data_IF_994465730490
#
_entry.id   IF_994465730490
#
_cell.length_a   1.000
_cell.length_b   1.000
_cell.length_c   1.000
_cell.angle_alpha   90.00
_cell.angle_beta   90.00
_cell.angle_gamma   90.00
#
_symmetry.space_group_name_H-M   'P 1'
#
loop_
_entity.id
_entity.type
_entity.pdbx_description
1 polymer ?
#
# COMPACT_ATOMS: atom_id res chain seq x y z
N UNK A 1 19.19 22.53 -6.24
CA UNK A 1 19.04 21.74 -5.91
C UNK A 1 17.99 20.99 -5.86
N UNK A 2 17.68 19.43 -6.39
CA UNK A 2 16.61 19.39 -6.17
C UNK A 2 15.74 18.86 -4.11
N UNK A 3 14.79 19.90 -3.89
CA UNK A 3 14.17 20.00 -2.47
C UNK A 3 14.11 18.56 -2.37
N UNK A 4 14.52 17.96 -1.04
CA UNK A 4 14.67 17.30 0.08
C UNK A 4 12.90 17.01 0.12
N UNK A 5 11.74 16.03 -0.05
CA UNK A 5 10.53 15.79 -0.04
C UNK A 5 10.43 14.80 1.42
N UNK A 6 9.69 15.39 2.26
CA UNK A 6 9.32 14.31 2.91
C UNK A 6 8.26 14.03 3.60
N UNK A 7 7.70 12.78 3.51
CA UNK A 7 6.70 11.66 3.53
C UNK A 7 6.38 11.38 4.32
N UNK A 8 5.10 11.44 5.64
CA UNK A 8 4.26 11.07 6.61
C UNK A 8 3.27 10.26 6.61
N UNK A 9 2.88 9.13 6.57
CA UNK A 9 1.97 8.51 6.08
C UNK A 9 1.51 7.70 7.29
N UNK A 10 -0.11 7.66 7.43
CA UNK A 10 -0.76 7.09 8.51
C UNK A 10 -1.04 5.33 7.73
N UNK A 11 -0.08 4.46 8.28
CA UNK A 11 -0.13 3.23 7.55
C UNK A 11 -1.40 2.43 8.08
N UNK A 12 -1.46 2.75 9.17
CA UNK A 12 -2.97 1.82 9.62
C UNK A 12 -4.44 2.30 8.74
N UNK A 13 -4.46 3.58 8.74
CA UNK A 13 -5.72 3.56 7.68
C UNK A 13 -5.29 3.36 6.66
N UNK A 14 -4.75 3.65 5.39
CA UNK A 14 -3.90 2.96 4.16
C UNK A 14 -3.93 1.57 3.69
N UNK A 15 -3.60 1.08 4.74
CA UNK A 15 -4.11 -0.51 5.08
C UNK A 15 -5.25 -1.13 4.96
N UNK A 16 -6.02 -0.23 6.03
CA UNK A 16 -7.63 -0.64 6.41
C UNK A 16 -7.95 0.01 4.72
N UNK A 17 -8.31 1.00 4.15
CA UNK A 17 -8.64 1.18 2.84
C UNK A 17 -8.24 0.11 1.77
N UNK A 18 -6.79 -0.03 2.29
CA UNK A 18 -6.22 -1.20 0.73
C UNK A 18 -6.91 -2.82 0.75
N UNK A 19 -7.30 -2.84 2.46
CA UNK A 19 -7.96 -4.39 2.39
C UNK A 19 -9.21 -4.14 1.83
N UNK A 20 -10.17 -2.77 1.92
CA UNK A 20 -11.55 -2.97 1.08
C UNK A 20 -12.03 -2.59 -0.11
N UNK A 21 -10.58 -1.74 -0.55
CA UNK A 21 -10.70 -1.56 -2.27
C UNK A 21 -10.07 -2.23 -2.96
N UNK A 22 -9.51 -3.28 -2.31
CA UNK A 22 -8.99 -5.00 -3.09
C UNK A 22 -10.07 -6.16 -3.19
N UNK A 23 -10.13 -6.52 -3.90
CA UNK A 23 -11.00 -8.04 -3.88
C UNK A 23 -10.25 -9.34 -3.30
N UNK A 24 -10.51 -10.29 -3.51
CA UNK A 24 -9.82 -11.43 -2.85
C UNK A 24 -8.88 -11.77 -3.05
N UNK A 25 -7.37 -11.53 -3.02
CA UNK A 25 -6.08 -12.17 -3.13
C UNK A 25 -5.27 -12.73 -2.21
N UNK A 26 -4.67 -13.83 -2.73
CA UNK A 26 -4.19 -14.60 -1.60
C UNK A 26 -3.09 -15.25 -2.30
N UNK A 27 -1.90 -15.49 -1.20
CA UNK A 27 -0.97 -16.57 -1.92
C UNK A 27 -0.91 -18.11 -2.32
N UNK A 28 0.60 -18.42 -2.70
CA UNK A 28 0.35 -20.26 -3.08
C UNK A 28 -0.47 -20.75 -1.64
N UNK A 29 -0.23 -20.36 -0.73
CA UNK A 29 -0.72 -21.13 0.54
C UNK A 29 -2.25 -20.76 1.12
N UNK A 30 -2.69 -19.76 0.30
CA UNK A 30 -4.24 -19.40 0.41
C UNK A 30 -4.33 -18.13 1.48
N UNK A 31 -3.21 -17.54 2.11
CA UNK A 31 -2.96 -16.42 2.94
C UNK A 31 -3.42 -15.33 2.06
N UNK A 32 -4.60 -14.52 2.76
CA UNK A 32 -5.12 -13.18 2.32
C UNK A 32 -3.63 -12.10 2.10
N UNK A 33 -3.61 -11.35 0.72
CA UNK A 33 -2.66 -10.81 0.79
C UNK A 33 -3.09 -9.00 -0.07
N UNK A 34 -4.70 -9.11 -0.31
CA UNK A 34 -5.03 -7.90 -0.78
C UNK A 34 -4.76 -6.46 -0.18
N UNK A 35 -4.44 -6.42 1.41
CA UNK A 35 -4.18 -5.00 1.95
C UNK A 35 -2.67 -4.89 1.48
N UNK A 36 -2.07 -5.77 1.42
CA UNK A 36 -0.28 -5.63 1.27
C UNK A 36 -0.61 -5.41 0.07
N UNK A 37 -0.73 -6.14 -0.75
CA UNK A 37 -0.44 -5.46 -2.36
C UNK A 37 -1.14 -4.08 -2.58
N UNK A 38 -2.07 -3.49 -1.99
CA UNK A 38 -2.58 -2.38 -2.04
C UNK A 38 -2.17 -1.32 -1.90
N UNK A 39 -1.61 -1.73 -0.60
CA UNK A 39 -0.30 -0.76 0.16
C UNK A 39 0.69 -0.58 -0.24
N UNK A 40 1.41 -1.71 -0.43
CA UNK A 40 2.61 -1.35 -1.23
C UNK A 40 2.19 -0.45 -3.04
N UNK A 41 1.82 -0.49 -3.53
CA UNK A 41 1.27 -0.22 -4.80
C UNK A 41 1.32 1.50 -4.67
N UNK A 42 0.38 1.78 -3.43
CA UNK A 42 0.06 3.04 -3.08
C UNK A 42 1.55 3.89 -2.43
N UNK A 43 2.12 3.08 -1.86
CA UNK A 43 3.25 4.01 -1.70
C UNK A 43 4.55 3.61 -2.96
N UNK A 44 4.63 2.52 -3.54
CA UNK A 44 6.09 2.73 -5.00
C UNK A 44 5.48 3.78 -5.30
N UNK A 45 3.71 4.43 -6.06
CA UNK A 45 3.35 5.01 -6.96
C UNK A 45 4.09 6.58 -5.80
N UNK A 46 3.97 7.06 -5.09
CA UNK A 46 4.34 7.99 -4.39
C UNK A 46 5.71 8.16 -4.15
N UNK A 47 6.68 7.03 -3.88
CA UNK A 47 7.99 7.31 -4.30
C UNK A 47 8.71 7.51 -5.96
N UNK A 48 7.75 6.64 -6.93
CA UNK A 48 8.26 7.29 -8.52
C UNK A 48 8.08 8.58 -8.54
N UNK A 49 6.85 9.64 -7.59
CA UNK A 49 6.37 10.70 -7.64
C UNK A 49 7.11 11.76 -7.22
#
# INVERSE_FOLDING_TARGET
MSKDTLYLIDGSNYIFRAYYAIGPLSNSKGLPTNALYGFSQMILKMVDD
#
